data_IF_891983215939
#
_entry.id   IF_891983215939
#
_cell.length_a   1.000
_cell.length_b   1.000
_cell.length_c   1.000
_cell.angle_alpha   90.00
_cell.angle_beta   90.00
_cell.angle_gamma   90.00
#
_symmetry.space_group_name_H-M   'P 1'
#
loop_
_entity.id
_entity.type
_entity.pdbx_description
1 polymer ?
#
# COMPACT_ATOMS: atom_id res chain seq x y z
N UNK A 1 -0.03 -15.25 10.64
CA UNK A 1 -0.57 -14.74 11.80
C UNK A 1 -1.66 -13.82 12.13
N UNK A 2 -2.72 -14.20 12.54
CA UNK A 2 -3.79 -13.37 12.34
C UNK A 2 -3.65 -12.15 13.21
N UNK A 3 -3.72 -11.20 12.74
CA UNK A 3 -4.26 -9.91 13.48
C UNK A 3 -4.97 -9.99 14.30
N UNK A 4 -5.11 -9.43 15.85
CA UNK A 4 -6.34 -9.17 16.89
C UNK A 4 -6.92 -8.41 16.33
N UNK A 5 -7.93 -8.53 16.66
CA UNK A 5 -9.58 -7.10 15.85
C UNK A 5 -8.95 -6.05 16.47
N UNK A 6 -8.49 -6.27 17.65
CA UNK A 6 -8.18 -4.66 18.27
C UNK A 6 -7.14 -4.16 17.55
N UNK A 7 -5.68 -4.69 17.29
CA UNK A 7 -4.99 -4.03 16.17
C UNK A 7 -5.62 -3.90 14.68
N UNK A 8 -6.13 -4.28 14.31
CA UNK A 8 -6.88 -3.78 12.85
C UNK A 8 -7.93 -2.57 13.08
N UNK A 9 -8.50 -2.92 14.22
CA UNK A 9 -9.15 -1.31 14.58
C UNK A 9 -8.52 -0.21 14.83
N UNK A 10 -7.46 -0.09 15.45
CA UNK A 10 -6.07 0.47 15.91
C UNK A 10 -5.60 1.48 14.50
N UNK A 11 -5.35 -0.14 13.65
CA UNK A 11 -4.43 0.43 12.26
C UNK A 11 -5.21 1.20 11.34
N UNK A 12 -6.51 0.68 11.29
CA UNK A 12 -7.67 1.27 10.42
C UNK A 12 -8.00 3.28 10.62
N UNK A 13 -7.81 2.86 12.51
CA UNK A 13 -8.17 4.59 12.83
C UNK A 13 -7.36 5.29 12.14
N UNK A 14 -6.03 4.82 12.59
CA UNK A 14 -4.91 5.14 12.21
C UNK A 14 -4.35 5.76 10.71
N UNK A 15 -4.86 5.05 9.74
CA UNK A 15 -4.96 5.16 8.49
C UNK A 15 -5.80 6.35 8.33
N UNK A 16 -7.33 6.33 8.26
CA UNK A 16 -8.46 7.05 8.15
C UNK A 16 -7.72 8.22 9.31
N UNK A 17 -7.66 9.22 10.05
CA UNK A 17 -7.40 9.47 10.80
C UNK A 17 -6.11 10.86 10.23
N UNK A 18 -5.33 9.60 9.89
CA UNK A 18 -3.84 10.68 8.97
C UNK A 18 -4.17 10.98 7.66
N UNK A 19 -5.05 10.39 6.74
CA UNK A 19 -5.33 10.64 4.93
C UNK A 19 -6.81 11.92 5.92
N UNK A 20 -7.10 11.80 6.83
CA UNK A 20 -8.21 12.75 7.16
C UNK A 20 -6.99 14.55 7.33
N UNK A 21 -6.70 13.91 7.98
CA UNK A 21 -5.55 14.98 8.52
C UNK A 21 -4.56 15.79 7.35
N UNK A 22 -4.16 15.20 6.42
CA UNK A 22 -3.58 15.33 5.24
C UNK A 22 -4.45 15.55 4.33
N UNK A 23 -5.68 16.23 4.30
CA UNK A 23 -6.81 16.85 3.64
C UNK A 23 -6.88 15.84 1.91
N UNK A 24 -6.57 14.39 2.62
CA UNK A 24 -7.11 13.69 0.79
C UNK A 24 -8.06 12.46 1.09
N UNK A 25 -8.05 12.14 2.29
CA UNK A 25 -9.34 10.80 2.25
C UNK A 25 -10.67 11.85 2.24
N UNK A 26 -11.32 12.12 1.05
CA UNK A 26 -12.42 12.24 0.45
C UNK A 26 -13.66 11.04 1.38
N UNK A 27 -14.97 12.01 1.37
CA UNK A 27 -16.11 11.12 1.68
C UNK A 27 -16.17 10.01 0.61
N UNK A 28 -15.93 10.26 -0.85
CA UNK A 28 -16.36 9.17 -1.51
C UNK A 28 -15.23 8.15 -1.76
N UNK A 29 -14.07 8.46 -1.13
CA UNK A 29 -13.06 7.49 -1.42
C UNK A 29 -13.27 6.56 0.34
N UNK A 30 -13.63 7.18 1.29
CA UNK A 30 -13.79 6.33 2.11
C UNK A 30 -14.98 5.50 2.09
N UNK A 31 -15.89 5.73 1.83
CA UNK A 31 -17.16 5.13 1.37
C UNK A 31 -16.79 3.76 0.50
N UNK A 32 -15.92 3.96 -0.72
CA UNK A 32 -15.81 3.08 -1.62
C UNK A 32 -14.50 2.28 -1.28
N UNK A 33 -13.62 2.96 -0.21
CA UNK A 33 -13.15 1.81 0.28
C UNK A 33 -13.14 0.73 1.25
N UNK A 34 -14.01 1.45 2.11
CA UNK A 34 -14.63 0.56 3.03
C UNK A 34 -14.57 -0.79 3.70
N UNK A 35 -15.90 -1.64 4.01
CA UNK A 35 -14.63 -2.84 4.81
C UNK A 35 -14.03 -3.98 3.94
N UNK A 36 -14.18 -3.96 2.30
CA UNK A 36 -12.79 -4.75 1.78
C UNK A 36 -11.43 -3.94 1.65
N UNK A 37 -11.20 -2.80 2.01
CA UNK A 37 -9.76 -2.52 2.22
C UNK A 37 -9.38 -3.03 3.69
N UNK A 38 -10.45 -2.36 4.81
CA UNK A 38 -10.02 -2.73 6.07
C UNK A 38 -9.62 -3.89 6.13
N UNK A 39 -10.16 -4.78 5.31
CA UNK A 39 -10.07 -6.62 5.12
C UNK A 39 -8.86 -7.49 4.48
N UNK A 40 -8.38 -6.48 3.45
CA UNK A 40 -7.38 -6.80 2.29
C UNK A 40 -6.19 -7.01 2.91
N UNK A 41 -5.80 -8.36 2.55
CA UNK A 41 -4.12 -8.63 2.72
C UNK A 41 -3.65 -7.91 1.66
N UNK A 42 -1.93 -7.45 2.37
CA UNK A 42 -1.05 -6.93 1.44
C UNK A 42 -0.70 -7.77 0.44
N UNK A 43 -0.67 -9.48 0.79
CA UNK A 43 -0.15 -10.41 -0.07
C UNK A 43 -0.72 -11.52 -0.19
N UNK A 44 -0.81 -12.23 -0.93
CA UNK A 44 -1.39 -13.78 -1.46
C UNK A 44 -0.41 -15.06 -0.11
N UNK A 45 0.27 -14.86 0.02
CA UNK A 45 1.15 -16.30 0.42
C UNK A 45 1.83 -16.04 1.62
N UNK A 46 1.42 -17.44 2.54
CA UNK A 46 1.90 -16.80 4.18
C UNK A 46 3.38 -16.65 4.13
N UNK A 47 4.33 -16.94 3.80
CA UNK A 47 5.45 -16.75 3.70
C UNK A 47 5.92 -14.97 3.25
N UNK A 48 5.10 -14.99 2.53
CA UNK A 48 4.93 -13.41 2.04
C UNK A 48 4.41 -12.27 3.50
N UNK A 49 5.13 -10.62 2.62
CA UNK A 49 4.23 -9.71 3.69
C UNK A 49 3.12 -9.80 3.67
N UNK A 50 2.61 -9.86 5.39
CA UNK A 50 1.15 -9.31 5.92
C UNK A 50 0.08 -10.13 4.77
N UNK A 51 -0.43 -11.60 4.17
CA UNK A 51 -0.95 -12.38 3.97
C UNK A 51 -2.18 -12.48 4.76
N UNK A 52 -2.82 -11.79 5.43
CA UNK A 52 -3.54 -11.88 6.60
C UNK A 52 -4.56 -10.80 6.57
N UNK A 53 -5.70 -10.93 7.18
CA UNK A 53 -7.05 -9.78 7.40
C UNK A 53 -6.54 -8.57 7.77
N UNK A 54 -6.59 -7.88 7.25
CA UNK A 54 -6.13 -6.67 7.41
C UNK A 54 -4.46 -6.17 7.33
N UNK A 55 -4.05 -6.80 6.88
CA UNK A 55 -2.61 -6.81 6.53
C UNK A 55 -2.07 -5.62 5.47
N UNK A 56 -3.24 -5.06 4.54
CA UNK A 56 -2.86 -3.93 3.62
C UNK A 56 -2.40 -2.35 4.43
N UNK A 57 -3.59 -2.67 5.35
CA UNK A 57 -3.53 -0.98 5.87
C UNK A 57 -2.47 -1.23 6.86
N UNK A 58 -1.93 -2.45 7.83
CA UNK A 58 -0.61 -2.72 8.55
C UNK A 58 0.51 -1.87 7.26
N UNK A 59 0.41 -2.61 5.99
CA UNK A 59 1.47 -2.74 5.48
C UNK A 59 2.04 -1.24 5.01
N UNK A 60 0.55 -0.52 4.65
CA UNK A 60 0.72 0.85 4.22
C UNK A 60 1.24 1.74 5.33
N UNK A 61 0.85 1.46 6.60
CA UNK A 61 1.27 2.45 7.31
C UNK A 61 2.94 2.14 7.92
N UNK A 62 3.51 1.06 7.53
CA UNK A 62 4.28 0.45 7.44
C UNK A 62 5.56 1.18 7.03
N UNK A 63 5.17 1.01 5.26
CA UNK A 63 6.13 1.67 4.25
C UNK A 63 5.85 3.80 4.50
N UNK A 64 4.74 3.77 5.25
CA UNK A 64 4.81 5.21 5.49
C UNK A 64 5.70 5.84 6.45
N UNK A 65 5.66 4.63 8.03
CA UNK A 65 6.58 5.04 8.99
C UNK A 65 8.34 4.98 7.91
N UNK A 66 8.44 3.96 7.17
CA UNK A 66 10.35 3.70 6.62
C UNK A 66 10.89 4.56 5.85
N UNK A 67 9.39 5.36 4.85
CA UNK A 67 9.70 6.34 4.35
C UNK A 67 10.20 7.31 4.98
N UNK A 68 9.06 8.03 5.98
CA UNK A 68 9.27 8.94 7.03
C UNK A 68 10.89 9.29 7.60
N UNK A 69 11.00 8.15 8.20
CA UNK A 69 12.83 7.45 8.95
C UNK A 69 13.52 8.13 7.72
N UNK A 70 13.66 7.41 6.25
CA UNK A 70 14.71 7.45 5.63
C UNK A 70 14.72 9.34 5.12
N UNK A 71 13.41 9.71 4.98
CA UNK A 71 13.29 11.16 4.61
C UNK A 71 13.84 12.33 5.94
N UNK A 72 13.69 11.83 7.03
CA UNK A 72 14.09 12.61 8.26
C UNK A 72 15.89 12.76 8.53
N UNK A 73 16.20 11.51 7.62
CA UNK A 73 18.06 10.88 7.66
C UNK A 73 18.99 11.64 6.66
N UNK A 74 18.42 12.61 5.47
CA UNK A 74 18.36 13.21 4.19
C UNK A 74 18.74 14.56 4.97
N UNK A 75 19.68 15.54 4.44
CA UNK A 75 20.39 16.78 4.27
C UNK A 75 18.62 17.12 4.32
N UNK A 76 18.63 18.94 4.70
CA UNK A 76 17.35 19.97 4.42
C UNK A 76 17.40 20.10 3.23
N UNK A 77 17.93 20.15 2.49
CA UNK A 77 17.97 20.40 0.83
C UNK A 77 17.53 19.48 -0.17
N UNK A 78 18.04 18.70 0.77
CA UNK A 78 17.39 16.62 -0.22
C UNK A 78 15.96 16.10 0.20
N UNK A 79 15.75 16.72 1.27
CA UNK A 79 13.92 16.28 1.97
C UNK A 79 12.65 16.80 1.16
N UNK A 80 12.53 15.93 0.87
CA UNK A 80 10.87 16.15 0.44
C UNK A 80 9.78 16.85 1.26
N UNK A 81 8.42 17.43 0.55
CA UNK A 81 6.97 17.58 1.05
C UNK A 81 7.21 16.27 2.45
N UNK A 82 6.91 15.92 3.49
CA UNK A 82 6.38 15.29 4.26
C UNK A 82 5.12 15.10 4.04
N UNK A 83 4.08 16.02 4.02
CA UNK A 83 2.66 15.57 3.59
C UNK A 83 2.16 14.74 2.41
N UNK A 84 2.95 15.00 1.21
CA UNK A 84 2.93 14.30 -0.02
C UNK A 84 3.44 12.90 -0.04
N UNK A 85 4.85 12.92 0.75
CA UNK A 85 5.36 11.53 1.42
C UNK A 85 4.53 10.53 1.77
N UNK A 86 3.51 10.98 2.73
CA UNK A 86 2.93 10.24 3.87
C UNK A 86 1.21 10.30 2.69
N UNK A 87 1.10 10.85 1.72
CA UNK A 87 0.23 10.76 1.12
C UNK A 87 0.16 9.45 -0.08
N UNK A 88 1.67 9.63 -1.04
CA UNK A 88 1.89 8.75 -1.81
C UNK A 88 1.55 6.90 -1.29
N UNK A 89 2.38 7.30 -0.02
CA UNK A 89 2.63 6.03 1.13
C UNK A 89 1.35 5.66 1.10
N UNK A 90 0.43 5.83 1.75
CA UNK A 90 -1.11 5.42 2.12
C UNK A 90 -1.84 4.84 0.84
N UNK A 91 -1.62 5.68 -0.56
CA UNK A 91 -2.40 5.62 -1.33
C UNK A 91 -1.85 4.08 -2.67
N UNK A 92 -0.44 4.24 -2.77
CA UNK A 92 0.50 3.79 -4.02
C UNK A 92 -0.56 2.19 -3.82
N UNK A 93 -1.19 1.37 -2.92
CA UNK A 93 -1.54 0.07 -2.75
C UNK A 93 -3.23 -0.15 -2.39
N UNK A 94 -3.72 1.17 -2.40
CA UNK A 94 -5.12 1.06 -2.08
C UNK A 94 -5.97 -0.06 -3.32
N UNK A 95 -5.30 0.09 -4.85
CA UNK A 95 -6.01 -0.87 -5.50
C UNK A 95 -5.65 -2.29 -5.33
N UNK A 96 -5.34 -2.77 -4.17
CA UNK A 96 -5.53 -4.31 -3.52
C UNK A 96 -6.60 -4.35 -2.79
N UNK A 97 -7.55 -3.10 -2.20
CA UNK A 97 -8.87 -3.09 -1.31
C UNK A 97 -9.98 -4.67 -1.83
N UNK A 98 -9.80 -4.67 -3.43
CA UNK A 98 -10.84 -5.70 -3.91
C UNK A 98 -10.19 -6.56 -4.44
N UNK A 99 -8.81 -6.58 -4.81
CA UNK A 99 -8.06 -6.95 -5.47
C UNK A 99 -8.33 -8.90 -5.19
N UNK A 100 -8.15 -9.38 -3.83
CA UNK A 100 -7.32 -10.41 -3.26
C UNK A 100 -9.17 -11.27 -2.76
N UNK A 101 -9.28 -12.55 -2.54
CA UNK A 101 -10.53 -13.24 -2.05
C UNK A 101 -9.12 -14.42 -1.40
N UNK A 102 -10.49 -14.58 -0.09
CA UNK A 102 -10.10 -15.51 0.30
C UNK A 102 -9.66 -17.34 -0.26
N UNK A 103 -8.38 -18.08 -0.35
CA UNK A 103 -8.12 -19.24 -0.96
C UNK A 103 -9.42 -20.48 -0.39
N UNK A 104 -10.23 -20.77 -1.39
CA UNK A 104 -11.15 -22.22 -1.12
C UNK A 104 -10.48 -23.10 -0.26
N UNK A 105 -9.55 -23.06 -1.37
CA UNK A 105 -8.74 -24.58 -1.38
C UNK A 105 -7.74 -24.81 -0.01
N UNK A 106 -8.19 -26.10 1.37
CA UNK A 106 -7.81 -26.22 2.15
C UNK A 106 -6.46 -26.75 2.02
N UNK A 107 -6.49 -27.36 0.79
CA UNK A 107 -4.90 -28.48 0.55
C UNK A 107 -4.03 -27.19 0.15
N UNK A 108 -4.91 -25.89 -0.24
CA UNK A 108 -3.21 -24.95 -0.89
C UNK A 108 -2.46 -24.21 0.09
N UNK A 109 -4.02 -23.41 1.01
CA UNK A 109 -3.67 -23.32 2.48
C UNK A 109 -2.66 -23.58 3.21
N UNK A 110 -2.64 -25.24 3.57
CA UNK A 110 -2.00 -25.98 4.42
C UNK A 110 -0.46 -26.51 3.78
N UNK A 111 -0.61 -26.98 2.34
CA UNK A 111 0.55 -27.26 1.83
C UNK A 111 1.55 -26.68 1.26
N UNK A 112 0.82 -25.34 1.02
CA UNK A 112 1.98 -24.26 -0.13
C UNK A 112 1.48 -22.99 0.34
N UNK A 113 0.96 -22.73 1.30
CA UNK A 113 0.54 -21.18 2.03
C UNK A 113 -0.25 -20.02 1.26
N UNK A 114 -0.86 -20.80 0.31
CA UNK A 114 -1.94 -19.66 -0.32
C UNK A 114 -2.55 -19.05 0.56
N UNK A 115 -2.78 -18.23 0.95
CA UNK A 115 -4.11 -17.96 2.38
C UNK A 115 -5.24 -17.11 1.27
N UNK A 116 -5.07 -16.65 0.01
CA UNK A 116 -5.66 -15.70 -0.75
C UNK A 116 -5.22 -16.15 -2.42
N UNK A 117 -6.11 -15.67 -2.74
CA UNK A 117 -6.31 -15.34 -4.23
C UNK A 117 -6.55 -14.54 -5.19
N UNK A 118 -6.41 -14.45 -6.68
CA UNK A 118 -7.12 -12.97 -7.25
C UNK A 118 -8.45 -13.19 -7.39
N UNK A 119 -9.35 -11.55 -7.07
CA UNK A 119 -10.65 -11.85 -7.33
C UNK A 119 -10.71 -12.02 -8.89
N UNK A 120 -11.28 -13.09 -9.50
CA UNK A 120 -11.40 -13.15 -11.14
C UNK A 120 -12.69 -12.04 -11.65
N UNK A 121 -12.99 -11.64 -11.07
CA UNK A 121 -14.32 -10.50 -10.73
C UNK A 121 -13.91 -9.59 -10.99
N UNK A 122 -12.53 -9.20 -11.25
CA UNK A 122 -11.52 -7.73 -11.70
C UNK A 122 -10.99 -7.79 -12.46
N UNK A 123 -11.50 -6.59 -13.64
CA UNK A 123 -10.58 -6.32 -14.73
C UNK A 123 -9.16 -6.30 -14.51
N UNK A 124 -8.17 -6.63 -15.26
CA UNK A 124 -6.56 -6.46 -15.01
C UNK A 124 -6.26 -5.47 -15.36
N UNK A 125 -5.65 -4.87 -14.29
CA UNK A 125 -5.08 -3.35 -14.03
C UNK A 125 -3.64 -3.21 -13.06
N UNK A 126 -2.82 -3.06 -13.39
CA UNK A 126 -1.51 -3.22 -12.35
C UNK A 126 -1.92 -2.75 -11.17
N UNK A 127 -1.22 -2.81 -10.32
CA UNK A 127 -2.25 -2.53 -8.34
C UNK A 127 -1.71 -0.56 -8.42
N UNK A 128 -0.49 -0.23 -8.78
CA UNK A 128 -0.06 1.04 -9.20
C UNK A 128 -1.80 2.00 -9.72
N UNK A 129 -1.19 1.71 -10.92
CA UNK A 129 -2.59 2.05 -11.82
C UNK A 129 -3.82 2.29 -11.40
N UNK A 130 -4.07 0.52 -10.82
CA UNK A 130 -5.70 0.87 -9.72
C UNK A 130 -6.00 1.51 -8.72
N UNK A 131 -4.58 1.68 -8.35
CA UNK A 131 -4.94 3.12 -6.95
C UNK A 131 -5.09 4.15 -7.44
N UNK A 132 -4.10 4.45 -8.67
CA UNK A 132 -4.55 5.66 -9.03
C UNK A 132 -5.79 5.87 -9.66
N UNK A 133 -6.64 5.45 -9.90
CA UNK A 133 -7.40 4.62 -10.80
C UNK A 133 -9.08 5.29 -9.86
N UNK A 134 -8.96 4.06 -8.85
CA UNK A 134 -9.87 4.43 -7.47
C UNK A 134 -9.56 6.24 -6.90
N UNK A 135 -8.18 6.38 -6.80
CA UNK A 135 -8.32 7.48 -6.24
C UNK A 135 -8.75 9.04 -6.73
N UNK A 136 -8.46 8.83 -7.82
CA UNK A 136 -8.55 9.92 -8.48
C UNK A 136 -9.82 10.15 -8.76
N UNK A 137 -10.93 8.64 -9.54
CA UNK A 137 -12.42 8.84 -9.33
C UNK A 137 -13.08 8.93 -8.11
N UNK A 138 -12.81 9.30 -7.08
CA UNK A 138 -13.30 9.10 -5.70
C UNK A 138 -12.51 10.49 -5.20
N UNK A 139 -11.99 11.22 -5.98
CA UNK A 139 -12.07 13.04 -5.88
C UNK A 139 -10.60 13.39 -5.19
N UNK A 140 -9.87 12.07 -4.99
CA UNK A 140 -8.64 12.83 -4.76
C UNK A 140 -7.70 13.43 -5.90
N UNK A 141 -6.59 14.46 -5.68
CA UNK A 141 -6.10 14.95 -6.95
C UNK A 141 -4.64 14.82 -6.54
N UNK A 142 -3.77 14.55 -7.67
CA UNK A 142 -2.27 14.45 -7.44
C UNK A 142 -1.66 15.65 -8.14
N UNK A 143 -0.15 15.96 -7.32
CA UNK A 143 0.36 16.87 -8.46
C UNK A 143 1.53 15.63 -9.36
N UNK A 144 1.89 16.61 -10.37
CA UNK A 144 2.51 15.20 -11.30
C UNK A 144 3.75 14.16 -10.76
N UNK A 145 4.21 15.21 -9.66
CA UNK A 145 5.45 14.55 -8.89
C UNK A 145 4.46 13.35 -8.14
N UNK A 146 3.89 13.03 -7.50
CA UNK A 146 2.98 12.37 -6.69
C UNK A 146 2.47 11.03 -7.80
N UNK A 147 1.81 11.39 -8.61
CA UNK A 147 1.12 10.66 -9.64
C UNK A 147 2.17 9.27 -10.15
N UNK A 148 3.60 9.86 -10.78
CA UNK A 148 4.71 9.50 -11.23
C UNK A 148 4.92 8.79 -9.92
N UNK A 149 5.29 9.06 -8.82
CA UNK A 149 5.81 8.31 -7.45
C UNK A 149 5.08 7.00 -7.50
N UNK A 150 3.82 6.93 -7.60
CA UNK A 150 2.98 5.71 -7.42
C UNK A 150 2.84 5.03 -8.27
N UNK A 151 3.15 5.85 -9.62
CA UNK A 151 2.88 4.66 -11.08
C UNK A 151 4.15 3.77 -11.21
N UNK A 152 5.32 4.32 -10.73
CA UNK A 152 6.31 3.87 -10.70
C UNK A 152 6.55 2.95 -9.63
N UNK A 153 5.80 3.30 -8.23
CA UNK A 153 6.42 2.17 -7.01
C UNK A 153 6.23 0.70 -7.50
N UNK A 154 5.75 0.21 -8.75
CA UNK A 154 5.72 -1.66 -8.84
C UNK A 154 6.69 -1.51 -10.20
N UNK A 155 7.39 -0.76 -10.46
CA UNK A 155 8.53 -1.03 -11.68
C UNK A 155 9.40 -1.74 -10.82
N UNK A 156 10.36 -2.62 -11.73
CA UNK A 156 11.43 -2.74 -11.36
C UNK A 156 12.80 -2.10 -11.97
N UNK A 157 14.10 -2.20 -11.23
CA UNK A 157 14.89 -1.54 -12.33
C UNK A 157 14.99 -1.50 -13.46
N UNK A 158 15.28 -2.58 -14.35
CA UNK A 158 15.51 -2.65 -15.84
C UNK A 158 14.26 -1.98 -17.16
N UNK A 159 13.21 -1.98 -15.97
CA UNK A 159 11.83 -1.13 -16.54
C UNK A 159 12.19 0.75 -16.19
N UNK A 160 12.56 0.73 -15.27
CA UNK A 160 12.86 1.89 -14.29
C UNK A 160 13.92 2.70 -15.40
N UNK A 161 15.42 2.41 -16.09
CA UNK A 161 16.17 3.17 -16.76
C UNK A 161 15.91 4.13 -18.04
N UNK A 162 14.16 4.01 -18.60
CA UNK A 162 13.72 5.13 -19.03
C UNK A 162 12.62 6.04 -18.94
N UNK A 163 12.61 5.71 -17.18
CA UNK A 163 11.69 6.69 -16.80
C UNK A 163 12.66 7.35 -15.59
N UNK A 164 12.25 8.89 -15.72
CA UNK A 164 13.05 9.68 -14.57
C UNK A 164 11.99 9.72 -13.38
N UNK A 165 12.74 9.00 -11.93
CA UNK A 165 11.89 8.85 -10.92
C UNK A 165 12.65 9.70 -10.14
N UNK A 166 11.54 10.87 -9.37
CA UNK A 166 11.77 11.83 -8.11
C UNK A 166 12.25 10.96 -6.93
N UNK A 167 12.87 12.23 -6.42
CA UNK A 167 13.40 12.06 -5.00
C UNK A 167 11.81 11.06 -3.95
N UNK A 168 11.01 11.63 -4.22
CA UNK A 168 9.76 11.61 -3.43
C UNK A 168 9.79 9.92 -3.64
N UNK A 169 9.44 9.23 -5.25
CA UNK A 169 9.26 7.94 -5.63
C UNK A 169 10.36 7.01 -4.91
N UNK A 170 11.49 7.67 -4.76
CA UNK A 170 12.66 7.01 -4.36
C UNK A 170 12.18 6.71 -3.02
N UNK A 171 12.04 7.42 -2.18
CA UNK A 171 11.47 7.42 -0.82
C UNK A 171 10.60 6.15 -0.66
N UNK A 172 9.18 6.37 -1.52
CA UNK A 172 8.46 5.70 -1.68
C UNK A 172 8.74 4.26 -1.80
N UNK A 173 9.55 4.42 -2.94
CA UNK A 173 10.47 2.61 -3.09
C UNK A 173 11.24 1.77 -1.95
N UNK A 174 11.75 3.23 -1.33
CA UNK A 174 12.94 2.27 -0.19
C UNK A 174 11.71 2.14 1.02
N UNK A 175 11.31 3.04 1.38
CA UNK A 175 9.96 2.94 2.31
C UNK A 175 9.31 1.40 2.47
N UNK A 176 8.80 0.73 1.04
CA UNK A 176 8.49 -0.27 0.43
C UNK A 176 9.15 -1.54 0.99
N UNK A 177 10.24 -1.11 0.19
CA UNK A 177 11.31 -2.75 0.70
C UNK A 177 11.82 -2.81 1.87
N UNK A 178 12.11 -1.70 2.97
CA UNK A 178 12.36 -1.37 4.23
C UNK A 178 10.79 -2.63 4.72
N UNK A 179 10.14 -2.30 4.42
CA UNK A 179 8.57 -2.56 5.40
C UNK A 179 8.36 -3.91 4.73
N UNK A 180 8.47 -4.15 3.46
CA UNK A 180 8.83 -5.92 3.25
C UNK A 180 9.48 -6.42 3.99
N UNK A 181 10.53 -6.12 3.97
CA UNK A 181 11.55 -6.73 4.71
C UNK A 181 11.51 -7.22 6.07
N UNK A 182 10.48 -6.02 6.80
CA UNK A 182 10.49 -6.08 8.27
C UNK A 182 9.14 -7.13 8.43
N UNK A 183 8.37 -7.08 7.67
CA UNK A 183 6.99 -7.99 7.77
C UNK A 183 7.21 -9.68 7.61
N UNK A 184 8.34 -9.64 6.37
CA UNK A 184 8.60 -11.55 6.03
C UNK A 184 9.16 -11.87 7.48
N UNK A 185 8.56 -12.57 7.73
CA UNK A 185 8.76 -13.61 8.71
C UNK A 185 10.05 -13.99 8.37
N UNK A 186 11.06 -13.98 9.58
CA UNK A 186 12.86 -14.71 9.63
C UNK A 186 11.89 -15.98 9.91
N UNK A 187 12.53 -17.13 8.66
CA UNK A 187 12.53 -18.53 8.49
C UNK A 187 13.59 -18.51 9.66
#
# INVERSE_FOLDING_TARGET
MVLEKERIVANTKKYFDTATKLGFMTEELMAFLGEDFIKAPASTMADLHNAFEGGLVEHLLTVAKYAVLVNKSLPDDEKVDQDSLLKVCLLHQIGKAKLYKPCESEWHRTNIGKMYEFNDDMVSMRVAERSIYYATSNGVTFTEEEYVAILNADKTDDKMSTYHNSMLGELLKLGSILAVKSEQKKK
#
